data_IF_615684621605
#
_entry.id   IF_615684621605
#
_cell.length_a   1.000
_cell.length_b   1.000
_cell.length_c   1.000
_cell.angle_alpha   90.00
_cell.angle_beta   90.00
_cell.angle_gamma   90.00
#
_symmetry.space_group_name_H-M   'P 1'
#
loop_
_entity.id
_entity.type
_entity.pdbx_description
1 polymer ?
#
# COMPACT_ATOMS: atom_id res chain seq x y z
N UNK A 1 22.41 -9.20 -17.21
CA UNK A 1 21.54 -9.00 -16.50
C UNK A 1 20.04 -9.42 -17.20
N UNK A 2 18.93 -9.59 -16.86
CA UNK A 2 17.87 -10.26 -17.83
C UNK A 2 16.44 -9.57 -17.70
N UNK A 3 15.86 -8.76 -18.72
CA UNK A 3 14.62 -7.86 -18.40
C UNK A 3 13.09 -8.96 -18.40
N UNK A 4 12.19 -8.52 -18.15
CA UNK A 4 10.59 -9.20 -18.43
C UNK A 4 9.65 -8.21 -18.61
N UNK A 5 9.21 -8.99 -18.75
CA UNK A 5 7.63 -7.97 -19.55
C UNK A 5 6.23 -8.18 -18.18
N UNK A 6 6.33 -7.04 -17.25
CA UNK A 6 4.85 -7.10 -16.35
C UNK A 6 3.71 -7.00 -16.74
N UNK A 7 2.64 -6.82 -15.95
CA UNK A 7 1.22 -6.47 -16.38
C UNK A 7 1.27 -5.12 -16.97
N UNK A 8 1.84 -4.11 -16.59
CA UNK A 8 2.05 -2.97 -16.94
C UNK A 8 2.21 -2.77 -19.19
N UNK A 9 2.62 -3.53 -18.67
CA UNK A 9 2.48 -3.73 -20.76
C UNK A 9 1.20 -2.99 -21.03
N UNK A 10 1.29 -2.22 -21.96
CA UNK A 10 0.63 -1.96 -23.22
C UNK A 10 -0.12 -2.48 -24.46
N UNK A 11 1.50 -3.40 -24.74
CA UNK A 11 0.80 -3.74 -26.19
C UNK A 11 1.58 -3.18 -26.90
N UNK A 12 1.96 -1.96 -26.84
CA UNK A 12 2.30 -0.60 -27.74
C UNK A 12 3.48 -1.10 -29.07
N UNK A 13 4.63 -2.40 -28.41
CA UNK A 13 4.71 -2.82 -29.56
C UNK A 13 6.03 -2.11 -29.53
N UNK A 14 6.74 -0.94 -29.44
CA UNK A 14 7.90 -0.15 -29.29
C UNK A 14 9.13 -0.74 -29.17
N UNK A 15 9.17 -1.79 -28.38
CA UNK A 15 10.18 -2.60 -27.77
C UNK A 15 10.63 -3.56 -29.02
N UNK A 16 9.89 -4.09 -29.77
CA UNK A 16 10.25 -4.84 -30.84
C UNK A 16 11.49 -4.23 -31.41
N UNK A 17 11.19 -3.45 -32.56
CA UNK A 17 12.35 -2.69 -33.23
C UNK A 17 13.79 -2.63 -32.67
N UNK A 18 13.96 -2.89 -31.40
CA UNK A 18 15.24 -1.76 -30.86
C UNK A 18 16.04 -2.74 -30.01
N UNK A 19 14.97 -4.01 -30.26
CA UNK A 19 15.82 -5.61 -29.16
C UNK A 19 17.03 -5.78 -29.80
N UNK A 20 18.36 -5.89 -29.88
CA UNK A 20 19.29 -6.31 -30.74
C UNK A 20 19.40 -7.99 -31.08
N UNK A 21 18.71 -8.69 -29.80
CA UNK A 21 19.25 -10.01 -29.42
C UNK A 21 17.41 -10.77 -30.37
N UNK A 22 17.35 -10.33 -30.71
CA UNK A 22 15.39 -10.78 -30.87
C UNK A 22 14.50 -11.13 -30.17
N UNK A 23 15.01 -10.84 -28.61
CA UNK A 23 14.41 -11.43 -27.31
C UNK A 23 13.16 -11.45 -27.39
N UNK A 24 12.69 -10.28 -27.88
CA UNK A 24 11.14 -10.18 -27.73
C UNK A 24 10.34 -10.88 -28.66
N UNK A 25 9.32 -11.21 -28.34
CA UNK A 25 8.01 -11.52 -29.56
C UNK A 25 6.55 -10.71 -28.94
N UNK A 26 5.68 -10.84 -30.05
CA UNK A 26 4.57 -10.42 -29.96
C UNK A 26 3.62 -11.68 -30.34
N UNK A 27 2.32 -12.38 -28.95
CA UNK A 27 1.61 -12.72 -29.41
C UNK A 27 0.34 -12.68 -28.86
N UNK A 28 -0.93 -12.31 -29.99
CA UNK A 28 -2.24 -11.80 -29.09
C UNK A 28 -2.48 -10.45 -28.40
N UNK A 29 -1.46 -9.46 -28.83
CA UNK A 29 -1.18 -8.42 -28.81
C UNK A 29 -0.53 -8.25 -27.50
N UNK A 30 0.03 -9.50 -26.34
CA UNK A 30 0.73 -9.61 -25.30
C UNK A 30 2.31 -9.93 -25.77
N UNK A 31 3.22 -9.51 -25.26
CA UNK A 31 4.29 -9.28 -25.09
C UNK A 31 5.30 -9.87 -24.34
N UNK A 32 6.41 -10.66 -24.96
CA UNK A 32 7.25 -11.63 -23.68
C UNK A 32 8.40 -11.65 -24.37
N UNK A 33 9.59 -11.54 -23.24
CA UNK A 33 10.87 -11.68 -23.40
C UNK A 33 11.49 -13.01 -22.91
N UNK A 34 12.12 -13.54 -24.24
CA UNK A 34 12.91 -15.26 -24.00
C UNK A 34 13.68 -14.63 -22.79
N UNK A 35 14.13 -15.34 -21.98
CA UNK A 35 14.84 -14.97 -21.17
C UNK A 35 16.53 -15.37 -21.11
N UNK A 36 16.46 -16.51 -22.02
CA UNK A 36 17.86 -17.12 -22.77
C UNK A 36 18.21 -16.57 -23.93
N UNK A 37 17.33 -15.54 -24.50
CA UNK A 37 17.97 -14.52 -25.57
C UNK A 37 18.61 -13.24 -25.23
N UNK A 38 18.01 -12.80 -24.27
CA UNK A 38 18.17 -11.75 -23.34
C UNK A 38 19.44 -11.16 -22.57
N UNK A 39 20.28 -10.61 -23.25
CA UNK A 39 21.52 -10.05 -22.64
C UNK A 39 21.73 -9.15 -22.14
N UNK A 40 20.39 -8.42 -22.05
CA UNK A 40 20.36 -6.71 -21.29
C UNK A 40 21.04 -5.67 -22.06
N UNK A 41 21.42 -5.96 -23.49
CA UNK A 41 21.59 -5.45 -24.67
C UNK A 41 23.26 -4.88 -24.25
N UNK A 42 23.96 -5.72 -23.50
CA UNK A 42 25.20 -5.97 -23.43
C UNK A 42 25.65 -5.90 -24.40
N UNK A 43 27.15 -5.46 -25.02
CA UNK A 43 28.11 -5.79 -26.92
C UNK A 43 26.91 -4.94 -27.53
N UNK A 44 25.84 -4.39 -26.88
CA UNK A 44 25.32 -3.27 -28.04
C UNK A 44 24.97 -1.98 -27.84
N UNK A 45 24.24 -2.19 -26.71
CA UNK A 45 24.16 -0.52 -26.70
C UNK A 45 24.44 -0.29 -24.83
N UNK A 46 24.69 0.61 -24.09
CA UNK A 46 24.96 1.01 -22.64
C UNK A 46 23.85 0.99 -21.89
N UNK A 47 22.62 0.99 -22.43
CA UNK A 47 21.54 0.52 -21.54
C UNK A 47 20.51 -0.32 -22.17
N UNK A 48 19.38 -0.48 -21.47
CA UNK A 48 18.71 -1.45 -22.19
C UNK A 48 17.65 -0.88 -23.12
N UNK A 49 17.52 -0.80 -24.24
CA UNK A 49 16.61 -0.30 -24.95
C UNK A 49 15.01 -0.72 -25.19
N UNK A 50 14.91 -1.80 -24.76
CA UNK A 50 13.29 -2.17 -24.21
C UNK A 50 12.66 -1.52 -23.21
N UNK A 51 13.31 -1.23 -21.62
CA UNK A 51 13.19 -0.16 -20.76
C UNK A 51 13.15 1.16 -21.29
N UNK A 52 14.47 1.52 -21.90
CA UNK A 52 13.96 3.30 -23.03
C UNK A 52 12.84 3.86 -23.41
N UNK A 53 12.40 2.62 -24.25
CA UNK A 53 11.16 3.20 -25.14
C UNK A 53 10.02 3.33 -24.46
N UNK A 54 10.07 2.21 -23.68
CA UNK A 54 8.67 1.67 -22.77
C UNK A 54 7.89 3.19 -22.65
N UNK A 55 6.55 2.79 -23.15
CA UNK A 55 6.22 4.53 -22.43
C UNK A 55 4.97 4.59 -20.99
N UNK A 56 5.30 3.34 -20.36
CA UNK A 56 4.78 2.97 -19.03
C UNK A 56 5.86 3.11 -17.98
N UNK A 57 7.39 2.92 -18.94
CA UNK A 57 8.56 2.69 -17.49
C UNK A 57 8.43 1.51 -16.76
N UNK A 58 7.37 0.66 -16.57
CA UNK A 58 7.01 0.01 -15.70
C UNK A 58 6.98 -1.62 -16.46
N UNK A 59 6.27 -1.38 -18.18
CA UNK A 59 6.23 -2.12 -19.24
C UNK A 59 7.48 -3.72 -19.33
N UNK A 60 8.66 -2.91 -19.37
CA UNK A 60 10.05 -3.80 -18.88
C UNK A 60 10.86 -3.46 -17.96
N UNK A 61 11.03 -4.69 -17.57
CA UNK A 61 12.01 -3.89 -15.96
C UNK A 61 13.10 -5.25 -15.98
N UNK A 62 14.28 -4.77 -15.17
CA UNK A 62 15.65 -5.57 -14.91
C UNK A 62 14.78 -6.74 -14.02
N UNK A 63 15.10 -8.13 -14.16
CA UNK A 63 14.91 -9.36 -13.33
C UNK A 63 16.42 -9.27 -12.80
N UNK A 64 16.46 -8.47 -11.62
CA UNK A 64 17.74 -8.37 -10.45
C UNK A 64 16.93 -9.27 -9.34
N UNK A 65 17.73 -9.88 -8.69
CA UNK A 65 17.65 -10.66 -7.44
C UNK A 65 16.94 -10.07 -6.42
N UNK A 66 17.77 -8.48 -6.50
CA UNK A 66 16.58 -7.39 -5.79
C UNK A 66 15.41 -7.24 -5.77
N UNK A 67 15.16 -7.42 -7.04
CA UNK A 67 13.58 -7.27 -7.54
C UNK A 67 12.81 -8.46 -6.70
N UNK A 68 13.26 -9.80 -7.03
CA UNK A 68 13.17 -11.05 -6.43
C UNK A 68 12.87 -10.61 -4.84
N UNK A 69 13.82 -10.19 -3.99
CA UNK A 69 13.71 -9.60 -2.78
C UNK A 69 12.65 -9.04 -2.33
N UNK A 70 12.30 -7.89 -2.91
CA UNK A 70 11.09 -6.77 -2.88
C UNK A 70 9.90 -7.71 -2.83
N UNK A 71 9.78 -8.20 -4.15
CA UNK A 71 7.97 -8.91 -4.07
C UNK A 71 7.99 -10.26 -2.97
N UNK A 72 8.54 -10.98 -2.60
CA UNK A 72 9.08 -12.45 -1.66
C UNK A 72 8.46 -11.61 -0.21
N UNK A 73 9.81 -10.45 -0.34
CA UNK A 73 9.27 -9.62 0.89
C UNK A 73 7.60 -8.67 1.31
N UNK A 74 7.23 -8.29 -0.45
CA UNK A 74 5.71 -7.73 0.44
C UNK A 74 4.98 -8.73 0.71
N UNK A 75 4.46 -10.28 -0.42
CA UNK A 75 4.08 -11.11 0.14
C UNK A 75 3.98 -11.70 1.57
N UNK A 76 5.48 -11.05 1.74
CA UNK A 76 5.27 -12.16 3.44
C UNK A 76 5.01 -10.84 4.34
N UNK A 77 5.00 -9.66 4.38
CA UNK A 77 4.75 -8.79 4.41
C UNK A 77 3.33 -8.61 4.74
N UNK A 78 2.48 -8.25 3.75
CA UNK A 78 1.21 -8.58 3.18
C UNK A 78 0.14 -9.66 4.48
N UNK A 79 0.82 -10.72 3.92
CA UNK A 79 0.13 -11.95 5.10
C UNK A 79 0.31 -11.50 6.60
N UNK A 80 1.76 -11.14 6.56
CA UNK A 80 1.95 -11.04 8.56
C UNK A 80 1.01 -9.70 9.11
N UNK A 81 0.78 -8.64 8.14
CA UNK A 81 -0.15 -7.41 8.20
C UNK A 81 -1.44 -7.69 8.49
N UNK A 82 -1.55 -9.07 7.12
CA UNK A 82 -3.38 -9.51 7.53
C UNK A 82 -3.63 -10.70 8.51
N UNK A 83 -2.61 -11.47 9.39
CA UNK A 83 -2.68 -11.89 10.42
C UNK A 83 -2.88 -11.09 11.60
N UNK A 84 -1.84 -9.87 11.56
CA UNK A 84 -2.05 -9.21 12.84
C UNK A 84 -3.19 -8.28 12.79
N UNK A 85 -3.69 -7.92 11.68
CA UNK A 85 -5.46 -7.20 11.45
C UNK A 85 -6.11 -7.93 12.02
N UNK A 86 -6.14 -9.44 11.41
CA UNK A 86 -7.52 -10.42 11.24
C UNK A 86 -7.75 -10.95 13.07
N UNK A 87 -6.01 -11.21 13.63
CA UNK A 87 -5.85 -11.78 15.03
C UNK A 87 -7.02 -10.49 16.01
N UNK A 88 -7.56 -11.06 16.34
CA UNK A 88 -8.46 -10.23 17.75
C UNK A 88 -6.95 -9.19 18.63
N UNK A 89 -6.96 -8.16 18.56
CA UNK A 89 -5.95 -7.68 19.49
C UNK A 89 -6.16 -7.74 20.64
N UNK A 90 -6.27 -8.44 21.08
CA UNK A 90 -6.58 -8.66 22.87
C UNK A 90 -6.01 -7.05 23.65
N UNK A 91 -4.89 -6.22 23.27
CA UNK A 91 -5.10 -5.12 23.82
C UNK A 91 -6.03 -3.94 23.11
N UNK A 92 -6.92 -4.49 21.68
CA UNK A 92 -7.98 -3.89 21.65
C UNK A 92 -9.73 -3.88 22.36
N UNK A 93 -9.61 -5.07 22.83
CA UNK A 93 -10.87 -5.36 23.79
C UNK A 93 -10.41 -4.34 25.23
N UNK A 94 -9.65 -4.01 25.68
CA UNK A 94 -9.11 -3.10 27.02
C UNK A 94 -10.18 -2.03 26.79
N UNK A 95 -10.10 -0.98 26.04
CA UNK A 95 -10.13 0.43 25.72
C UNK A 95 -11.75 0.30 24.94
N UNK A 96 -12.05 -0.31 24.02
CA UNK A 96 -13.80 -1.09 23.39
C UNK A 96 -14.25 -1.43 24.65
N UNK A 97 -13.99 -2.20 25.62
CA UNK A 97 -14.92 -2.60 26.72
C UNK A 97 -14.86 -1.52 27.63
N UNK A 98 -13.80 -0.56 27.97
CA UNK A 98 -13.88 0.46 28.94
C UNK A 98 -14.78 1.52 28.29
N UNK A 99 -14.64 1.60 26.94
CA UNK A 99 -15.37 2.76 26.37
C UNK A 99 -17.15 2.47 26.46
N UNK A 100 -17.24 1.12 25.97
CA UNK A 100 -18.96 1.04 26.06
C UNK A 100 -19.27 1.07 27.42
N UNK A 101 -18.71 0.64 28.93
CA UNK A 101 -18.95 0.78 30.12
C UNK A 101 -19.08 2.20 30.17
N UNK A 102 -17.75 3.21 29.95
CA UNK A 102 -18.09 4.51 30.12
C UNK A 102 -19.18 4.78 29.57
N UNK A 103 -19.47 4.82 28.39
CA UNK A 103 -20.74 5.28 27.61
C UNK A 103 -22.15 4.90 28.17
N UNK A 104 -22.09 3.31 28.88
CA UNK A 104 -23.26 3.35 29.46
C UNK A 104 -23.41 3.79 31.07
N UNK A 105 -22.35 4.11 31.92
CA UNK A 105 -22.72 4.64 32.94
C UNK A 105 -22.63 6.21 33.25
N UNK A 106 -22.24 6.84 31.82
CA UNK A 106 -22.96 8.33 31.57
C UNK A 106 -23.97 8.43 31.04
N UNK A 107 -24.99 7.53 30.73
CA UNK A 107 -26.00 7.33 29.93
C UNK A 107 -26.83 7.44 30.75
N UNK A 108 -26.67 6.39 31.76
CA UNK A 108 -27.36 5.98 33.34
C UNK A 108 -28.20 7.41 34.33
N UNK A 109 -26.60 8.04 34.25
CA UNK A 109 -26.32 9.52 35.35
C UNK A 109 -26.91 10.68 34.25
N UNK A 110 -26.89 10.30 32.83
CA UNK A 110 -27.66 11.75 32.23
C UNK A 110 -29.20 11.70 32.32
N UNK A 111 -29.71 10.11 32.43
CA UNK A 111 -30.82 9.93 32.85
C UNK A 111 -31.54 10.13 34.42
N UNK A 112 -30.77 10.27 35.16
CA UNK A 112 -31.34 10.59 36.00
C UNK A 112 -31.94 11.80 36.93
N UNK A 113 -32.96 11.79 37.51
CA UNK A 113 -33.53 13.31 37.43
C UNK A 113 -32.56 14.50 38.82
N UNK A 114 -31.45 14.13 38.41
CA UNK A 114 -30.75 14.84 39.47
C UNK A 114 -29.85 15.84 39.13
N UNK A 115 -30.40 17.33 39.77
CA UNK A 115 -29.78 18.55 39.36
C UNK A 115 -28.30 18.78 39.48
N UNK A 116 -27.45 18.15 40.38
CA UNK A 116 -26.53 18.16 40.47
C UNK A 116 -25.34 17.36 39.10
N UNK A 117 -25.60 16.48 38.70
CA UNK A 117 -25.19 16.15 37.29
C UNK A 117 -25.28 16.83 36.24
N UNK A 118 -26.46 17.26 35.90
CA UNK A 118 -27.21 18.20 34.84
C UNK A 118 -25.97 19.30 34.98
N UNK A 119 -26.14 19.69 36.59
CA UNK A 119 -24.92 21.47 36.44
C UNK A 119 -23.53 20.70 35.64
N UNK A 120 -23.10 19.80 36.54
CA UNK A 120 -21.87 18.96 36.36
C UNK A 120 -21.37 18.91 35.41
N UNK A 121 -22.35 18.11 34.21
CA UNK A 121 -22.22 17.53 32.79
C UNK A 121 -21.91 19.38 32.16
N UNK A 122 -22.87 20.10 32.13
CA UNK A 122 -23.04 20.96 31.42
C UNK A 122 -21.72 21.87 31.63
N UNK A 123 -20.78 22.29 32.82
CA UNK A 123 -19.81 22.77 33.58
C UNK A 123 -18.77 22.10 32.78
N UNK A 124 -18.65 21.09 32.35
CA UNK A 124 -17.89 19.94 32.12
C UNK A 124 -17.42 19.87 30.96
N UNK A 125 -18.56 19.93 30.25
CA UNK A 125 -18.31 20.03 28.50
C UNK A 125 -17.96 21.65 28.05
N UNK A 126 -18.48 22.72 28.81
CA UNK A 126 -18.42 23.59 28.57
C UNK A 126 -16.79 23.89 28.66
N UNK A 127 -15.97 23.18 29.88
CA UNK A 127 -14.24 23.45 29.93
C UNK A 127 -13.71 22.21 28.69
N UNK A 128 -14.50 21.31 28.33
CA UNK A 128 -13.70 20.52 27.28
C UNK A 128 -13.67 21.22 26.10
N UNK A 129 -14.88 22.31 25.58
CA UNK A 129 -14.60 23.06 24.53
C UNK A 129 -13.78 24.49 24.42
N UNK A 130 -13.25 24.63 25.77
CA UNK A 130 -12.50 25.80 26.41
C UNK A 130 -10.73 25.18 25.88
N UNK A 131 -10.83 23.85 26.45
CA UNK A 131 -9.33 23.69 26.34
C UNK A 131 -9.08 22.98 25.09
N UNK A 132 -10.46 22.44 23.63
CA UNK A 132 -9.87 21.81 22.58
C UNK A 132 -10.06 23.22 21.59
N UNK A 133 -10.32 24.67 22.26
CA UNK A 133 -10.32 25.82 21.19
C UNK A 133 -8.92 26.05 20.73
N UNK A 134 -8.02 25.50 19.69
CA UNK A 134 -6.44 26.11 19.66
C UNK A 134 -6.48 27.61 19.56
N UNK A 135 -5.88 27.92 21.42
CA UNK A 135 -5.46 28.82 21.28
C UNK A 135 -4.69 29.88 20.12
N UNK A 136 -5.70 31.04 19.73
CA UNK A 136 -5.13 31.62 18.57
C UNK A 136 -4.03 32.60 19.15
N UNK A 137 -2.27 32.39 18.45
CA UNK A 137 -1.38 33.63 19.04
C UNK A 137 -0.58 33.09 17.96
#
# INVERSE_FOLDING_TARGET
>A
MTYTITSDCTGCQRCLPVCPTGAITSTNGKMAIAPHLCNGCVGHYSVPQCAAVCPTNYGCIEVSSSSLYWHAWFETYDRTISQLKGTPRAHLGYWQSWYETHRRLRSQLEQSQNSYWHQWFTAYSQTLRSIRSPASA
#
